data_IF_646672803938
#
_entry.id   IF_646672803938
#
_cell.length_a   1.000
_cell.length_b   1.000
_cell.length_c   1.000
_cell.angle_alpha   90.00
_cell.angle_beta   90.00
_cell.angle_gamma   90.00
#
_symmetry.space_group_name_H-M   'P 1'
#
loop_
_entity.id
_entity.type
_entity.pdbx_description
1 polymer ?
#
# COMPACT_ATOMS: atom_id res chain seq x y z
N UNK A 1 -9.25 54.18 -57.90
CA UNK A 1 -7.96 53.85 -57.21
C UNK A 1 -8.41 53.04 -56.04
N UNK A 2 -9.70 53.07 -54.93
CA UNK A 2 -9.72 52.74 -53.62
C UNK A 2 -10.18 50.82 -53.67
N UNK A 3 -10.05 50.79 -54.70
CA UNK A 3 -10.89 49.18 -54.48
C UNK A 3 -9.78 48.08 -54.92
N UNK A 4 -8.26 48.77 -55.40
CA UNK A 4 -7.09 47.39 -55.64
C UNK A 4 -6.68 47.36 -54.27
N UNK A 5 -6.73 48.37 -53.38
CA UNK A 5 -5.88 48.09 -51.66
C UNK A 5 -6.63 47.56 -50.79
N UNK A 6 -8.18 47.28 -51.22
CA UNK A 6 -9.02 46.06 -50.68
C UNK A 6 -9.13 44.84 -50.77
N UNK A 7 -8.44 44.48 -52.41
CA UNK A 7 -8.49 42.89 -52.92
C UNK A 7 -7.01 42.43 -52.29
N UNK A 8 -6.13 43.68 -52.17
CA UNK A 8 -4.67 43.42 -51.74
C UNK A 8 -4.60 43.13 -50.17
N UNK A 9 -5.35 43.54 -49.37
CA UNK A 9 -5.29 43.83 -48.07
C UNK A 9 -6.05 42.25 -47.70
N UNK A 10 -6.99 42.50 -48.01
CA UNK A 10 -7.70 40.70 -47.61
C UNK A 10 -7.12 39.56 -47.57
N UNK A 11 -6.53 38.79 -48.13
CA UNK A 11 -5.76 37.50 -48.37
C UNK A 11 -4.90 37.52 -46.63
N UNK A 12 -4.23 38.57 -46.70
CA UNK A 12 -3.11 39.33 -45.46
C UNK A 12 -4.37 39.21 -43.89
N UNK A 13 -5.75 39.99 -43.86
CA UNK A 13 -6.32 39.67 -43.27
C UNK A 13 -6.94 38.48 -42.66
N UNK A 14 -6.69 37.24 -43.94
CA UNK A 14 -7.08 35.98 -43.42
C UNK A 14 -6.51 35.34 -42.87
N UNK A 15 -4.88 35.45 -43.49
CA UNK A 15 -3.58 34.72 -42.69
C UNK A 15 -3.56 35.64 -41.40
N UNK A 16 -3.43 36.39 -41.35
CA UNK A 16 -2.99 36.90 -39.72
C UNK A 16 -4.17 36.41 -38.57
N UNK A 17 -5.29 36.59 -39.55
CA UNK A 17 -6.95 36.03 -37.99
C UNK A 17 -5.96 34.22 -38.02
N UNK A 18 -6.06 33.71 -38.83
CA UNK A 18 -5.54 32.19 -39.15
C UNK A 18 -4.47 32.29 -38.27
N UNK A 19 -3.48 33.01 -38.50
CA UNK A 19 -2.15 32.76 -37.58
C UNK A 19 -2.97 32.69 -36.20
N UNK A 20 -3.41 34.27 -35.72
CA UNK A 20 -3.62 34.68 -34.04
C UNK A 20 -4.30 33.53 -33.84
N UNK A 21 -5.43 32.75 -34.40
CA UNK A 21 -6.36 31.79 -33.85
C UNK A 21 -5.36 30.38 -33.32
N UNK A 22 -4.08 30.21 -34.28
CA UNK A 22 -3.06 29.19 -33.61
C UNK A 22 -2.09 29.70 -32.43
N UNK A 23 -1.99 30.69 -32.44
CA UNK A 23 -1.08 31.77 -31.36
C UNK A 23 -1.98 31.41 -30.48
N UNK A 24 -3.32 31.98 -30.87
CA UNK A 24 -4.31 31.71 -29.09
C UNK A 24 -4.47 30.05 -28.51
N UNK A 25 -4.38 29.35 -28.97
CA UNK A 25 -4.65 27.68 -29.17
C UNK A 25 -3.27 27.19 -28.64
N UNK A 26 -2.24 27.74 -28.78
CA UNK A 26 -0.72 27.60 -28.81
C UNK A 26 -0.67 27.99 -26.94
N UNK A 27 -0.92 29.79 -26.90
CA UNK A 27 -0.71 29.74 -25.77
C UNK A 27 -2.09 29.65 -24.77
N UNK A 28 -3.45 29.12 -25.36
CA UNK A 28 -4.75 28.95 -24.50
C UNK A 28 -3.81 27.40 -24.06
N UNK A 29 -3.09 26.51 -24.08
CA UNK A 29 -2.22 25.26 -23.35
C UNK A 29 -3.05 25.20 -22.46
N UNK A 30 -4.03 23.98 -22.22
CA UNK A 30 -4.54 23.35 -21.48
C UNK A 30 -3.80 21.84 -21.59
N UNK A 31 -2.26 22.10 -21.24
CA UNK A 31 -1.47 21.06 -21.61
C UNK A 31 -2.46 20.14 -19.90
N UNK A 32 -2.90 19.33 -20.41
CA UNK A 32 -3.78 18.51 -19.01
C UNK A 32 -2.47 18.56 -18.08
N UNK A 33 -2.47 18.70 -16.88
CA UNK A 33 -2.34 18.52 -15.67
C UNK A 33 -2.61 16.92 -15.79
N UNK A 34 -1.12 16.17 -16.36
CA UNK A 34 -0.75 15.08 -15.80
C UNK A 34 -0.77 15.81 -14.69
N UNK A 35 -1.84 15.27 -13.71
CA UNK A 35 -1.22 15.04 -11.85
C UNK A 35 -0.79 13.83 -12.84
N UNK A 36 0.68 14.16 -12.47
CA UNK A 36 1.22 12.73 -11.75
C UNK A 36 0.88 12.19 -10.88
N UNK A 37 -0.05 11.19 -10.44
CA UNK A 37 -1.07 10.51 -9.70
C UNK A 37 0.34 10.80 -8.03
N UNK A 38 -0.31 12.23 -7.51
CA UNK A 38 0.47 12.28 -6.05
C UNK A 38 0.45 10.71 -5.51
N UNK A 39 1.49 9.92 -5.81
CA UNK A 39 1.62 8.59 -5.19
C UNK A 39 1.40 8.69 -3.57
N UNK A 40 -0.14 8.64 -3.20
CA UNK A 40 -0.25 8.79 -1.75
C UNK A 40 0.07 7.76 -1.20
N UNK A 41 1.55 7.43 -0.98
CA UNK A 41 1.52 6.35 -0.13
C UNK A 41 0.88 5.75 0.98
N UNK A 42 -0.02 5.45 1.33
CA UNK A 42 -0.69 4.85 2.34
C UNK A 42 0.20 4.70 3.34
N UNK A 43 -0.15 5.69 4.22
CA UNK A 43 1.03 5.61 5.88
C UNK A 43 0.57 4.84 6.39
N UNK A 44 1.29 4.14 6.73
CA UNK A 44 1.16 2.46 7.35
C UNK A 44 1.70 2.31 9.13
N UNK A 45 1.36 1.68 9.66
CA UNK A 45 1.77 1.21 11.13
C UNK A 45 2.28 -0.36 10.90
N UNK A 46 3.24 -0.38 11.51
CA UNK A 46 4.22 -1.23 11.47
C UNK A 46 4.22 -2.01 13.15
N UNK A 47 3.75 -3.68 12.94
CA UNK A 47 4.43 -4.36 14.05
C UNK A 47 5.94 -5.02 13.91
N UNK A 48 6.76 -5.29 15.16
CA UNK A 48 8.18 -5.63 14.79
C UNK A 48 7.73 -6.97 15.08
N UNK A 49 8.10 -7.79 14.25
CA UNK A 49 8.44 -9.02 14.63
C UNK A 49 9.30 -9.17 15.63
N UNK A 50 9.16 -9.99 16.98
CA UNK A 50 10.45 -10.96 18.14
C UNK A 50 9.33 -11.93 17.92
N UNK A 51 10.31 -13.37 17.77
CA UNK A 51 10.35 -14.24 17.72
C UNK A 51 10.46 -14.21 19.21
N UNK A 52 9.45 -15.35 19.86
CA UNK A 52 9.63 -15.06 21.54
C UNK A 52 9.32 -16.87 21.84
N UNK A 53 9.75 -17.83 22.50
CA UNK A 53 9.10 -18.79 22.79
C UNK A 53 7.98 -18.38 23.71
N UNK A 54 6.91 -18.92 23.17
CA UNK A 54 5.12 -18.53 23.66
C UNK A 54 5.02 -19.60 24.32
N UNK A 55 4.91 -19.83 25.83
CA UNK A 55 3.96 -20.95 26.39
C UNK A 55 2.73 -20.60 26.95
N UNK A 56 2.23 -21.02 26.40
CA UNK A 56 0.69 -20.93 26.66
C UNK A 56 0.20 -21.68 27.57
N UNK A 57 -0.02 -21.61 28.73
CA UNK A 57 -0.81 -22.65 29.90
C UNK A 57 -2.05 -22.18 29.69
N UNK A 58 -2.92 -22.85 29.37
CA UNK A 58 -4.40 -22.72 29.33
C UNK A 58 -5.12 -22.67 31.12
N UNK A 59 -5.23 -22.10 31.20
CA UNK A 59 -6.13 -22.02 32.77
C UNK A 59 -7.35 -22.48 32.99
N UNK A 60 -7.48 -23.79 32.25
CA UNK A 60 -9.06 -24.47 33.21
C UNK A 60 -9.17 -23.90 34.44
N UNK A 61 -10.09 -23.39 34.69
CA UNK A 61 -10.90 -23.23 36.25
C UNK A 61 -11.66 -24.22 36.10
N UNK A 62 -11.10 -25.28 36.52
CA UNK A 62 -12.01 -26.32 36.24
C UNK A 62 -10.73 -27.92 37.58
N UNK A 63 -11.33 -27.95 38.70
CA UNK A 63 -9.97 -28.76 39.23
C UNK A 63 -10.63 -30.28 39.00
N UNK A 64 -9.86 -30.91 38.00
CA UNK A 64 -9.70 -32.04 37.01
C UNK A 64 -7.75 -31.50 37.24
N UNK A 65 -7.06 -32.89 37.73
CA UNK A 65 -5.44 -33.09 37.37
C UNK A 65 -5.40 -33.56 36.04
N UNK A 66 -5.64 -33.07 35.19
CA UNK A 66 -5.20 -32.94 33.33
C UNK A 66 -4.30 -31.84 33.16
N UNK A 67 -3.30 -32.42 33.40
CA UNK A 67 -2.04 -31.66 32.26
C UNK A 67 -2.53 -31.31 31.30
N UNK A 68 -3.03 -30.06 31.09
CA UNK A 68 -3.78 -29.71 29.41
C UNK A 68 -2.05 -29.63 29.06
N UNK A 69 -1.57 -30.30 28.07
CA UNK A 69 -0.09 -30.10 27.76
C UNK A 69 -0.37 -28.92 26.83
N UNK A 70 -0.06 -27.83 26.97
CA UNK A 70 0.17 -26.52 26.48
C UNK A 70 0.92 -27.08 25.57
N UNK A 71 1.28 -27.61 23.85
CA UNK A 71 1.59 -27.42 23.16
C UNK A 71 2.50 -26.29 22.73
N UNK A 72 3.43 -26.14 22.91
CA UNK A 72 4.62 -25.50 23.21
C UNK A 72 5.57 -24.94 21.75
N UNK A 73 5.52 -23.97 21.13
CA UNK A 73 6.35 -23.81 19.69
C UNK A 73 7.04 -23.33 19.61
N UNK A 74 8.12 -23.86 19.42
CA UNK A 74 9.81 -23.03 19.32
C UNK A 74 9.70 -22.29 18.10
N UNK A 75 10.09 -20.72 17.92
CA UNK A 75 10.52 -20.16 17.08
C UNK A 75 8.98 -20.02 16.42
N UNK A 76 8.05 -19.52 17.55
CA UNK A 76 6.27 -19.18 17.01
C UNK A 76 6.43 -17.38 17.20
N UNK A 77 5.80 -16.73 16.59
CA UNK A 77 5.52 -15.12 16.53
C UNK A 77 4.01 -14.99 17.01
N UNK A 78 3.58 -14.49 17.86
CA UNK A 78 2.35 -14.38 18.14
C UNK A 78 2.46 -12.47 17.27
N UNK A 79 1.21 -12.61 15.93
CA UNK A 79 0.72 -10.99 15.99
C UNK A 79 -0.87 -11.03 15.95
N UNK A 80 -1.06 -9.83 16.01
CA UNK A 80 -1.77 -9.33 16.22
C UNK A 80 -3.27 -9.33 14.63
N UNK A 81 -4.12 -10.15 15.09
CA UNK A 81 -5.31 -10.69 13.66
C UNK A 81 -5.52 -10.07 12.61
N UNK A 82 -5.28 -8.50 12.99
CA UNK A 82 -5.34 -7.21 12.03
C UNK A 82 -4.59 -7.23 11.42
N UNK A 83 -3.11 -8.01 11.60
CA UNK A 83 -2.15 -7.91 10.36
C UNK A 83 -2.13 -8.85 9.63
N UNK A 84 -3.37 -10.34 9.67
CA UNK A 84 -3.16 -11.44 8.66
C UNK A 84 -4.48 -10.50 7.64
N UNK A 85 -3.41 -10.70 6.43
CA UNK A 85 -4.42 -10.84 5.04
C UNK A 85 -4.64 -11.65 4.26
N UNK A 86 -5.79 -11.78 3.38
CA UNK A 86 -6.17 -12.90 3.28
C UNK A 86 -6.50 -13.89 4.56
N UNK A 87 -6.76 -15.44 3.85
CA UNK A 87 -6.60 -16.58 4.77
C UNK A 87 -5.45 -16.73 5.38
N UNK A 88 -4.05 -16.57 4.21
CA UNK A 88 -2.78 -17.19 5.48
C UNK A 88 -1.63 -16.34 4.91
N UNK A 89 -1.72 -15.13 4.30
CA UNK A 89 -0.69 -13.69 4.45
C UNK A 89 -0.44 -12.87 5.42
N UNK A 90 0.10 -12.10 5.49
CA UNK A 90 0.54 -10.89 5.80
C UNK A 90 1.62 -10.42 4.97
N UNK A 91 1.64 -8.83 5.12
CA UNK A 91 1.87 -7.67 4.44
C UNK A 91 3.08 -7.54 5.52
N UNK A 92 4.56 -7.60 5.08
CA UNK A 92 5.48 -7.07 4.76
C UNK A 92 6.56 -5.76 4.66
N UNK A 93 6.70 -5.03 5.02
CA UNK A 93 7.68 -4.11 4.64
C UNK A 93 8.98 -4.40 4.49
N UNK A 94 9.26 -3.98 3.29
CA UNK A 94 10.98 -4.29 3.32
C UNK A 94 11.43 -2.75 3.31
N UNK A 95 13.19 -2.72 3.40
CA UNK A 95 14.07 -1.73 3.98
C UNK A 95 13.83 -0.61 3.11
N UNK A 96 13.21 -0.91 1.31
CA UNK A 96 13.06 -0.42 -0.03
C UNK A 96 11.88 0.32 0.61
N UNK A 97 10.78 0.64 1.81
CA UNK A 97 9.49 1.13 2.17
C UNK A 97 8.66 0.44 0.96
N UNK A 98 8.84 -1.05 0.18
CA UNK A 98 7.82 -1.85 -0.70
C UNK A 98 6.89 -2.77 0.32
N UNK A 99 5.82 -3.06 0.13
CA UNK A 99 5.06 -3.93 0.86
C UNK A 99 4.86 -5.38 -0.30
N UNK A 100 5.27 -6.06 0.69
CA UNK A 100 5.19 -7.72 0.17
C UNK A 100 4.46 -8.83 0.49
N UNK A 101 3.92 -9.58 -0.13
CA UNK A 101 2.61 -10.54 0.07
C UNK A 101 3.38 -11.57 0.48
N UNK A 102 3.36 -12.23 1.62
CA UNK A 102 4.38 -13.14 1.94
C UNK A 102 3.46 -13.92 2.59
N UNK A 103 3.21 -15.68 2.43
CA UNK A 103 2.75 -16.61 2.75
C UNK A 103 3.33 -16.71 4.03
N UNK A 104 2.43 -17.18 5.24
CA UNK A 104 2.84 -17.84 6.33
C UNK A 104 2.19 -18.77 6.89
N UNK A 105 2.36 -19.78 7.57
CA UNK A 105 2.30 -21.31 8.51
C UNK A 105 1.38 -20.28 10.03
N UNK A 106 0.31 -20.90 9.63
CA UNK A 106 -0.38 -20.74 11.04
C UNK A 106 -0.60 -21.93 11.83
N UNK A 107 0.07 -21.77 12.94
CA UNK A 107 -0.25 -22.59 14.17
C UNK A 107 -1.62 -22.34 14.80
N UNK A 108 -2.00 -21.38 15.13
CA UNK A 108 -3.27 -21.19 16.29
C UNK A 108 -3.54 -19.84 15.43
N UNK A 109 -4.88 -19.78 15.45
CA UNK A 109 -5.79 -18.53 15.57
C UNK A 109 -6.71 -18.57 16.82
N UNK A 110 -6.65 -17.11 17.72
CA UNK A 110 -7.92 -16.70 18.46
C UNK A 110 -8.64 -15.19 18.12
N UNK A 111 -9.71 -15.05 18.89
CA UNK A 111 -10.33 -13.76 18.57
C UNK A 111 -9.58 -12.63 18.13
N UNK A 112 -8.26 -12.33 18.68
CA UNK A 112 -7.41 -11.15 18.85
C UNK A 112 -5.77 -11.45 18.14
N UNK A 113 -5.54 -12.42 18.62
CA UNK A 113 -4.17 -12.69 17.68
C UNK A 113 -3.71 -14.00 17.06
N UNK A 114 -2.93 -14.02 15.78
CA UNK A 114 -2.09 -15.14 15.48
C UNK A 114 -1.65 -15.55 15.72
N UNK A 115 -0.89 -16.79 16.05
CA UNK A 115 0.26 -17.52 16.44
C UNK A 115 0.64 -18.50 14.65
N UNK A 116 2.00 -17.65 14.54
CA UNK A 116 2.78 -17.86 13.05
C UNK A 116 3.85 -18.79 13.29
N UNK A 117 4.44 -19.55 12.47
CA UNK A 117 5.36 -20.53 12.77
C UNK A 117 6.34 -20.51 12.24
N UNK A 118 6.17 -20.44 10.97
CA UNK A 118 6.92 -19.64 9.40
C UNK A 118 6.80 -18.70 8.61
N UNK A 119 7.38 -18.15 7.57
CA UNK A 119 6.82 -17.07 7.03
C UNK A 119 7.26 -15.53 7.74
N UNK A 120 7.74 -15.83 8.72
CA UNK A 120 8.35 -14.41 9.19
C UNK A 120 9.57 -14.58 10.34
N UNK A 121 10.51 -13.61 9.70
CA UNK A 121 11.95 -13.21 9.83
C UNK A 121 11.78 -12.31 11.66
N UNK A 122 12.71 -12.76 12.26
CA UNK A 122 13.32 -11.66 13.56
C UNK A 122 13.58 -10.24 12.94
N UNK A 123 12.49 -9.31 13.53
CA UNK A 123 12.75 -7.87 12.89
C UNK A 123 11.74 -7.46 11.35
N UNK A 124 11.02 -8.53 11.03
CA UNK A 124 10.03 -7.69 10.05
C UNK A 124 8.97 -7.37 10.83
N UNK A 125 9.43 -5.56 9.56
CA UNK A 125 8.25 -5.08 10.01
C UNK A 125 6.36 -5.00 9.39
N UNK A 126 5.73 -5.85 10.08
CA UNK A 126 4.22 -6.25 9.32
C UNK A 126 3.46 -4.97 9.37
N UNK A 127 2.56 -5.00 8.30
CA UNK A 127 1.83 -3.91 8.28
C UNK A 127 0.67 -4.09 9.24
N UNK A 128 -0.26 -3.20 9.92
CA UNK A 128 -1.50 -3.35 10.63
C UNK A 128 -2.57 -2.50 10.06
N UNK A 129 -2.14 -1.88 9.54
CA UNK A 129 -3.19 -0.59 8.83
C UNK A 129 -4.07 -1.80 7.89
N UNK A 130 -5.21 -1.59 7.99
CA UNK A 130 -6.30 -1.25 6.74
C UNK A 130 -6.60 -1.19 5.68
N UNK A 131 -5.81 -1.91 4.47
CA UNK A 131 -5.27 -2.04 2.86
C UNK A 131 -6.12 -2.60 2.24
N UNK A 132 -7.06 -2.04 1.89
CA UNK A 132 -8.46 -2.85 1.42
C UNK A 132 -7.63 -3.50 -0.19
N UNK A 133 -6.39 -2.57 -0.88
CA UNK A 133 -6.03 -2.58 -1.95
C UNK A 133 -4.29 -2.50 -2.38
N UNK A 134 -3.90 -4.09 -2.42
CA UNK A 134 -2.60 -3.95 -2.24
C UNK A 134 -2.09 -4.69 -3.96
N UNK A 135 -0.98 -4.08 -4.05
CA UNK A 135 -0.16 -4.67 -4.70
C UNK A 135 1.06 -4.95 -4.73
N UNK A 136 1.73 -6.13 -4.74
CA UNK A 136 3.49 -6.89 -4.07
C UNK A 136 4.04 -5.70 -4.43
N UNK A 137 4.90 -5.11 -4.22
CA UNK A 137 5.78 -4.20 -4.48
C UNK A 137 5.64 -2.64 -4.27
N UNK A 138 4.51 -2.33 -4.32
CA UNK A 138 4.14 -1.26 -4.06
C UNK A 138 4.62 -0.39 -2.96
N UNK A 139 5.13 0.86 -3.20
CA UNK A 139 5.47 1.31 -2.38
C UNK A 139 4.83 2.22 -1.02
N UNK A 140 5.49 2.08 0.25
CA UNK A 140 4.50 2.95 0.91
C UNK A 140 5.03 3.83 1.91
N UNK A 141 4.84 4.30 3.18
CA UNK A 141 5.73 5.57 3.96
C UNK A 141 4.99 4.54 5.11
N UNK A 142 6.02 4.58 6.44
CA UNK A 142 6.09 3.60 7.75
C UNK A 142 5.52 5.41 8.64
N UNK A 143 4.37 5.40 9.11
CA UNK A 143 4.61 6.10 10.31
C UNK A 143 5.03 5.02 11.92
N UNK A 144 5.72 5.43 12.62
CA UNK A 144 5.91 5.65 13.81
C UNK A 144 4.39 5.89 15.13
#
# INVERSE_FOLDING_TARGET
MRTYTLKFILPFVVLFGAMSIIVILFFSNPFGEHRERELTYPQIRVFTVKKTEVQRTVDSQGALNEQIQGKTFKDAVEIPRVALHNENQVLIVKNDETLHLTKIEILYVNKETVVVGQGLANGDKICISPIESVVDGMSVRIIE
#
